data_IF_958619174675
#
_entry.id   IF_958619174675
#
_cell.length_a   1.000
_cell.length_b   1.000
_cell.length_c   1.000
_cell.angle_alpha   90.00
_cell.angle_beta   90.00
_cell.angle_gamma   90.00
#
_symmetry.space_group_name_H-M   'P 1'
#
loop_
_entity.id
_entity.type
_entity.pdbx_description
1 polymer ?
#
# COMPACT_ATOMS: atom_id res chain seq x y z
N UNK A 1 -17.40 -10.91 24.65
CA UNK A 1 -17.35 -9.51 25.56
C UNK A 1 -17.97 -8.16 24.79
N UNK A 2 -17.72 -6.89 25.15
CA UNK A 2 -18.58 -5.90 24.46
C UNK A 2 -17.61 -5.42 23.29
N UNK A 3 -16.44 -5.58 23.57
CA UNK A 3 -15.42 -5.14 21.94
C UNK A 3 -16.01 -6.33 20.94
N UNK A 4 -15.92 -7.51 21.18
CA UNK A 4 -16.75 -8.63 19.89
C UNK A 4 -17.83 -8.19 19.40
N UNK A 5 -18.29 -7.84 20.19
CA UNK A 5 -19.56 -7.35 19.64
C UNK A 5 -19.45 -5.89 18.86
N UNK A 6 -19.10 -4.94 19.19
CA UNK A 6 -18.62 -3.94 18.26
C UNK A 6 -17.88 -4.31 17.21
N UNK A 7 -16.56 -5.28 17.14
CA UNK A 7 -16.12 -5.32 15.73
C UNK A 7 -17.26 -5.98 14.58
N UNK A 8 -18.23 -6.75 14.94
CA UNK A 8 -18.89 -7.40 14.28
C UNK A 8 -19.87 -6.24 13.89
N UNK A 9 -20.48 -5.56 14.87
CA UNK A 9 -21.61 -4.24 14.55
C UNK A 9 -20.98 -3.60 13.75
N UNK A 10 -19.12 -3.18 13.69
CA UNK A 10 -18.87 -2.09 12.23
C UNK A 10 -18.37 -3.26 10.82
N UNK A 11 -17.93 -4.60 10.82
CA UNK A 11 -17.85 -5.24 10.26
C UNK A 11 -19.15 -5.11 9.08
N UNK A 12 -20.80 -5.28 9.57
CA UNK A 12 -21.82 -5.24 8.98
C UNK A 12 -22.17 -4.21 8.51
N UNK A 13 -21.94 -3.13 9.28
CA UNK A 13 -21.99 -1.49 8.89
C UNK A 13 -20.82 -1.43 7.25
N UNK A 14 -20.11 -1.92 7.47
CA UNK A 14 -19.19 -1.64 6.41
C UNK A 14 -19.52 -2.64 5.05
N UNK A 15 -20.15 -3.53 5.04
CA UNK A 15 -20.45 -4.12 3.86
C UNK A 15 -21.17 -2.64 2.84
N UNK A 16 -21.74 -2.01 3.54
CA UNK A 16 -22.46 -1.12 2.64
C UNK A 16 -22.13 0.33 3.09
N UNK A 17 -21.16 0.67 3.90
CA UNK A 17 -20.54 1.95 4.16
C UNK A 17 -20.40 2.59 2.46
N UNK A 18 -20.30 3.98 2.41
CA UNK A 18 -20.13 5.01 1.94
C UNK A 18 -18.11 5.37 1.70
N UNK A 19 -17.54 4.77 2.55
CA UNK A 19 -16.53 4.76 2.93
C UNK A 19 -15.68 3.78 2.13
N UNK A 20 -16.39 2.51 1.24
CA UNK A 20 -16.01 1.74 0.36
C UNK A 20 -16.60 2.54 -0.65
N UNK A 21 -15.48 2.38 -1.51
CA UNK A 21 -15.67 2.39 -2.88
C UNK A 21 -15.32 1.51 -4.16
N UNK A 22 -15.90 1.62 -4.75
CA UNK A 22 -15.80 0.44 -5.89
C UNK A 22 -16.00 1.30 -7.51
N UNK A 23 -14.82 1.11 -8.32
CA UNK A 23 -14.27 1.94 -9.80
C UNK A 23 -14.87 0.55 -10.56
N UNK A 24 -15.70 0.62 -11.01
CA UNK A 24 -16.39 -0.74 -12.19
C UNK A 24 -15.72 0.32 -13.26
N UNK A 25 -14.84 -0.73 -14.13
CA UNK A 25 -14.06 -0.61 -15.54
C UNK A 25 -14.26 -2.12 -16.13
N UNK A 26 -12.93 -2.44 -16.75
CA UNK A 26 -12.87 -3.51 -17.60
C UNK A 26 -12.78 -4.71 -16.10
N UNK A 27 -13.38 -5.82 -16.13
CA UNK A 27 -13.91 -6.49 -15.40
C UNK A 27 -12.51 -7.95 -15.50
N UNK A 28 -12.03 -7.54 -16.39
CA UNK A 28 -10.38 -8.53 -16.21
C UNK A 28 -9.82 -8.57 -15.68
N UNK A 29 -9.08 -7.29 -14.59
CA UNK A 29 -8.52 -7.21 -13.45
C UNK A 29 -9.03 -6.27 -12.65
N UNK A 30 -9.37 -7.18 -11.46
CA UNK A 30 -10.07 -6.54 -10.16
C UNK A 30 -8.83 -6.54 -9.32
N UNK A 31 -8.65 -5.25 -8.53
CA UNK A 31 -7.78 -4.79 -7.83
C UNK A 31 -8.62 -3.85 -6.13
N UNK A 32 -8.19 -4.57 -5.21
CA UNK A 32 -8.67 -3.94 -3.82
C UNK A 32 -6.85 -3.52 -3.25
N UNK A 33 -7.59 -2.42 -2.77
CA UNK A 33 -6.32 -1.57 -2.11
C UNK A 33 -7.03 -0.50 -0.82
N UNK A 34 -6.26 -0.38 -0.23
CA UNK A 34 -6.62 0.95 0.88
C UNK A 34 -5.73 2.09 0.77
N UNK A 35 -6.04 3.60 0.95
CA UNK A 35 -5.28 4.65 1.63
C UNK A 35 -4.80 5.07 0.32
N UNK A 36 -3.60 5.87 0.48
CA UNK A 36 -2.91 6.36 -0.70
C UNK A 36 -2.89 5.59 -1.65
N UNK A 37 -2.33 4.40 -1.77
CA UNK A 37 -2.32 3.56 -2.98
C UNK A 37 -3.01 3.42 -4.05
N UNK A 38 -4.36 3.51 -3.48
CA UNK A 38 -5.64 3.66 -4.27
C UNK A 38 -5.47 4.77 -5.45
N UNK A 39 -4.24 5.84 -5.56
CA UNK A 39 -4.26 6.90 -6.31
C UNK A 39 -3.29 6.13 -7.24
N UNK A 40 -2.22 5.97 -6.55
CA UNK A 40 -1.26 4.87 -7.67
C UNK A 40 -1.85 3.90 -8.15
N UNK A 41 -2.59 3.10 -7.99
CA UNK A 41 -3.35 1.83 -9.09
C UNK A 41 -4.24 2.65 -9.35
N UNK A 42 -4.88 3.88 -9.50
CA UNK A 42 -5.92 4.33 -10.24
C UNK A 42 -4.80 5.02 -11.82
N UNK A 43 -3.75 5.48 -11.36
CA UNK A 43 -2.95 5.78 -12.27
C UNK A 43 -2.49 4.89 -13.33
N UNK A 44 -1.75 3.98 -12.50
CA UNK A 44 -1.00 2.92 -13.41
C UNK A 44 -1.75 1.64 -13.83
N UNK A 45 -3.41 1.61 -13.34
CA UNK A 45 -4.57 0.95 -14.09
C UNK A 45 -5.72 1.76 -14.19
N UNK A 46 -5.91 2.34 -15.23
CA UNK A 46 -6.47 3.46 -15.49
C UNK A 46 -8.01 2.88 -16.30
N UNK A 47 -7.80 1.42 -16.21
CA UNK A 47 -8.53 0.37 -16.95
C UNK A 47 -9.34 -0.77 -16.34
N UNK A 48 -8.51 -0.72 -15.05
CA UNK A 48 -9.24 -2.13 -13.90
C UNK A 48 -9.86 -1.47 -13.23
N UNK A 49 -10.77 -2.89 -13.01
CA UNK A 49 -12.24 -2.25 -11.93
C UNK A 49 -11.30 -2.49 -10.60
N UNK A 50 -11.49 -1.38 -9.82
CA UNK A 50 -10.92 -0.98 -8.36
C UNK A 50 -12.32 -1.03 -7.03
N UNK A 51 -11.87 -2.01 -6.33
CA UNK A 51 -12.54 -1.58 -4.91
C UNK A 51 -11.67 -0.99 -3.72
N UNK A 52 -11.68 0.21 -3.47
CA UNK A 52 -11.28 1.07 -2.42
C UNK A 52 -11.96 0.82 -1.11
N UNK A 53 -11.22 0.00 0.25
CA UNK A 53 -11.52 -0.24 1.59
C UNK A 53 -11.24 1.08 2.10
N UNK A 54 -12.25 1.57 2.69
CA UNK A 54 -12.27 2.67 3.67
C UNK A 54 -11.80 1.93 5.03
N UNK A 55 -11.61 0.74 5.34
CA UNK A 55 -11.09 0.22 6.90
C UNK A 55 -10.49 -1.07 6.13
N UNK A 56 -9.80 -1.59 7.14
CA UNK A 56 -8.91 -2.98 6.64
C UNK A 56 -9.06 -3.48 7.39
N UNK A 57 -9.29 -3.44 8.76
CA UNK A 57 -9.60 -3.91 10.32
C UNK A 57 -11.16 -3.75 11.33
N UNK A 58 -12.28 -4.40 11.34
CA UNK A 58 -12.52 -5.79 10.26
C UNK A 58 -12.33 -5.32 8.63
N UNK A 59 -12.10 -6.14 7.65
CA UNK A 59 -12.98 -5.84 6.23
C UNK A 59 -14.34 -6.93 5.85
N UNK A 60 -15.03 -6.29 5.42
CA UNK A 60 -16.61 -6.28 4.56
C UNK A 60 -16.22 -7.61 3.55
N UNK A 61 -16.33 -8.83 4.28
CA UNK A 61 -16.65 -9.99 3.87
C UNK A 61 -17.46 -10.09 2.52
N UNK A 62 -18.70 -10.08 2.77
CA UNK A 62 -19.51 -9.78 1.78
C UNK A 62 -19.16 -8.88 0.71
N UNK A 63 -19.04 -8.00 0.59
CA UNK A 63 -18.33 -6.51 -0.40
C UNK A 63 -17.42 -7.47 -1.29
N UNK A 64 -16.13 -7.68 -0.32
CA UNK A 64 -15.03 -8.68 -0.93
C UNK A 64 -15.38 -9.47 -1.89
N UNK A 65 -16.05 -10.74 -1.33
CA UNK A 65 -16.47 -11.71 -2.22
C UNK A 65 -17.51 -10.95 -3.08
N UNK A 66 -18.54 -10.22 -3.58
CA UNK A 66 -19.04 -10.15 -4.43
C UNK A 66 -18.37 -9.15 -5.31
N UNK A 67 -17.57 -8.48 -4.78
CA UNK A 67 -16.61 -8.10 -5.99
C UNK A 67 -15.62 -9.03 -6.63
N UNK A 68 -14.89 -9.71 -5.51
CA UNK A 68 -14.29 -11.05 -6.41
C UNK A 68 -14.80 -11.72 -7.49
N UNK A 69 -15.90 -12.05 -7.00
CA UNK A 69 -16.75 -12.75 -8.01
C UNK A 69 -17.39 -12.68 -9.58
N UNK A 70 -16.75 -11.08 -9.66
CA UNK A 70 -17.32 -10.00 -10.69
C UNK A 70 -15.99 -9.87 -11.53
N UNK A 71 -14.97 -10.78 -11.11
CA UNK A 71 -13.53 -10.01 -11.98
C UNK A 71 -12.96 -11.49 -12.33
N UNK A 72 -12.00 -11.61 -13.75
CA UNK A 72 -11.82 -12.92 -13.59
C UNK A 72 -10.13 -13.36 -13.00
N UNK A 73 -9.17 -11.68 -13.10
CA UNK A 73 -8.18 -12.09 -11.67
C UNK A 73 -7.92 -10.89 -11.13
N UNK A 74 -7.90 -11.51 -9.38
CA UNK A 74 -8.01 -10.38 -8.63
C UNK A 74 -6.93 -10.41 -8.18
N UNK A 75 -6.76 -8.59 -7.36
CA UNK A 75 -5.10 -8.81 -6.88
C UNK A 75 -5.62 -7.56 -5.87
N UNK A 76 -4.46 -7.76 -4.73
CA UNK A 76 -3.68 -6.94 -3.67
C UNK A 76 -3.08 -6.20 -4.06
N UNK A 77 -3.41 -5.02 -3.82
CA UNK A 77 -1.78 -4.04 -4.23
C UNK A 77 -2.40 -3.02 -2.46
N UNK A 78 -1.36 -3.46 -1.52
CA UNK A 78 -0.92 -2.86 -0.40
C UNK A 78 0.54 -2.38 -0.24
N UNK A 79 0.22 -1.59 1.06
CA UNK A 79 1.59 -1.24 1.38
C UNK A 79 2.40 -1.94 2.71
N UNK A 80 3.53 -2.15 3.02
CA UNK A 80 4.27 -3.17 4.06
C UNK A 80 3.67 -4.71 3.67
N UNK A 81 3.34 -4.92 5.40
CA UNK A 81 2.66 -5.80 5.13
C UNK A 81 1.26 -6.67 4.68
N UNK A 82 1.57 -7.95 4.40
CA UNK A 82 0.23 -8.80 3.34
C UNK A 82 -1.22 -8.35 4.13
N UNK A 83 -2.15 -7.44 5.07
CA UNK A 83 -2.47 -7.69 5.61
C UNK A 83 -4.31 -7.74 5.48
N UNK A 84 -4.64 -7.11 4.47
CA UNK A 84 -5.36 -7.26 3.46
C UNK A 84 -5.44 -8.74 2.55
N UNK A 85 -4.24 -9.13 1.84
CA UNK A 85 -3.86 -10.01 1.42
C UNK A 85 -4.36 -11.74 2.16
N UNK A 86 -3.18 -11.49 3.54
CA UNK A 86 -4.17 -12.79 4.22
C UNK A 86 -5.58 -12.89 4.76
N UNK A 87 -5.83 -11.50 4.90
CA UNK A 87 -7.30 -11.84 5.09
C UNK A 87 -8.47 -11.96 3.86
N UNK A 88 -8.29 -11.72 2.83
CA UNK A 88 -8.78 -12.50 1.94
C UNK A 88 -8.84 -13.67 1.56
N UNK A 89 -7.54 -14.19 1.35
CA UNK A 89 -7.33 -15.83 1.33
C UNK A 89 -7.69 -16.37 2.14
N UNK A 90 -7.71 -15.89 3.60
CA UNK A 90 -8.58 -16.68 4.91
C UNK A 90 -10.28 -17.02 4.60
N UNK A 91 -10.76 -15.75 3.67
CA UNK A 91 -12.13 -16.14 2.58
C UNK A 91 -11.94 -17.12 2.15
N UNK A 92 -11.21 -18.03 1.56
CA UNK A 92 -11.18 -18.87 0.52
C UNK A 92 -10.82 -18.36 -1.05
N UNK A 93 -10.47 -17.16 -0.80
CA UNK A 93 -10.53 -16.13 -2.46
C UNK A 93 -8.91 -16.16 -3.00
N UNK A 94 -8.97 -16.53 -4.29
CA UNK A 94 -7.51 -16.93 -5.09
C UNK A 94 -7.20 -15.36 -5.35
N UNK A 95 -5.68 -14.94 -4.58
CA UNK A 95 -5.31 -13.45 -4.95
C UNK A 95 -4.06 -13.83 -4.93
N UNK A 96 -2.97 -12.64 -6.20
CA UNK A 96 -2.05 -12.27 -5.86
C UNK A 96 -2.10 -11.23 -5.42
N UNK A 97 -0.85 -10.56 -4.48
CA UNK A 97 -0.52 -9.45 -4.06
C UNK A 97 0.96 -8.97 -3.66
N UNK A 98 1.80 -9.73 -2.74
CA UNK A 98 3.08 -9.48 -2.18
C UNK A 98 3.84 -10.18 -2.85
N UNK A 99 3.61 -11.57 -3.65
CA UNK A 99 4.32 -12.50 -4.93
C UNK A 99 4.69 -11.52 -5.96
N UNK A 100 4.13 -10.20 -6.08
CA UNK A 100 4.07 -9.61 -7.25
C UNK A 100 5.02 -7.99 -6.60
N UNK A 101 4.01 -7.54 -5.45
CA UNK A 101 4.74 -6.41 -4.95
C UNK A 101 5.07 -6.46 -3.74
N UNK A 102 6.20 -6.62 -3.43
CA UNK A 102 6.80 -7.06 -2.29
C UNK A 102 6.70 -6.20 -1.04
N UNK A 103 6.65 -6.64 0.26
CA UNK A 103 6.46 -5.62 1.61
C UNK A 103 7.25 -4.80 1.66
N UNK A 104 8.49 -4.89 1.50
CA UNK A 104 10.03 -4.29 1.48
C UNK A 104 9.75 -2.69 0.68
N UNK A 105 10.71 -1.88 0.92
CA UNK A 105 10.27 -0.41 0.39
C UNK A 105 8.76 0.18 -0.30
N UNK A 106 9.01 1.02 -0.27
CA UNK A 106 8.20 1.99 -1.03
C UNK A 106 7.35 1.85 -2.01
N UNK A 107 5.86 1.18 -1.85
CA UNK A 107 5.30 1.25 -3.07
C UNK A 107 4.88 2.30 -4.22
N UNK A 108 5.84 2.82 -4.43
CA UNK A 108 5.56 4.57 -5.64
C UNK A 108 5.07 4.01 -6.67
N UNK A 109 4.20 5.06 -7.60
CA UNK A 109 3.68 4.54 -8.99
C UNK A 109 4.75 3.79 -9.83
N UNK A 110 5.72 4.30 -9.89
CA UNK A 110 6.80 3.44 -10.79
C UNK A 110 6.82 2.51 -10.34
N UNK A 111 7.07 2.04 -9.51
CA UNK A 111 7.27 0.56 -8.99
C UNK A 111 6.13 -0.33 -9.16
N UNK A 112 4.94 0.32 -8.90
CA UNK A 112 3.67 -0.60 -9.27
C UNK A 112 3.89 -1.22 -10.62
N UNK A 113 4.13 0.28 -11.42
CA UNK A 113 4.14 0.17 -13.07
C UNK A 113 4.93 -1.02 -13.03
N UNK A 114 6.40 -0.62 -12.58
CA UNK A 114 7.26 -1.80 -12.90
C UNK A 114 6.95 -3.28 -12.90
N UNK A 115 6.92 -3.34 -11.31
CA UNK A 115 6.39 -4.62 -11.17
C UNK A 115 5.14 -5.63 -11.62
N UNK A 116 3.79 -4.67 -12.31
CA UNK A 116 3.27 -4.62 -12.69
C UNK A 116 3.06 -5.53 -14.46
N UNK A 117 3.85 -4.58 -14.55
CA UNK A 117 4.68 -4.59 -16.18
C UNK A 117 5.38 -6.25 -16.24
N UNK A 118 6.31 -6.32 -15.02
CA UNK A 118 6.86 -7.52 -15.24
C UNK A 118 5.91 -8.67 -14.91
N UNK A 119 5.10 -8.75 -14.15
CA UNK A 119 4.04 -9.76 -14.02
C UNK A 119 3.17 -9.73 -14.73
N UNK A 120 3.26 -9.32 -16.40
CA UNK A 120 2.25 -9.40 -17.18
C UNK A 120 0.69 -8.63 -17.02
N UNK A 121 0.61 -7.46 -16.31
CA UNK A 121 -0.80 -7.39 -15.63
C UNK A 121 -1.03 -5.92 -16.65
N UNK A 122 0.19 -5.32 -16.99
CA UNK A 122 0.05 -4.26 -18.10
C UNK A 122 0.83 -4.27 -19.04
N UNK A 123 1.08 -3.76 -19.84
CA UNK A 123 1.63 -3.53 -21.02
C UNK A 123 3.11 -2.98 -20.72
N UNK A 124 4.21 -3.67 -21.10
CA UNK A 124 5.59 -2.86 -20.79
C UNK A 124 5.87 -1.75 -21.21
N UNK A 125 5.53 -0.80 -21.10
CA UNK A 125 5.96 0.81 -21.48
C UNK A 125 7.39 1.04 -21.21
N UNK A 126 8.19 1.60 -22.02
CA UNK A 126 9.73 2.34 -21.76
C UNK A 126 9.29 3.20 -20.34
N UNK A 127 9.31 2.63 -19.26
CA UNK A 127 9.35 3.85 -18.02
C UNK A 127 10.53 4.61 -18.27
N UNK A 128 10.90 5.68 -18.48
CA UNK A 128 12.02 6.80 -18.49
C UNK A 128 12.95 6.61 -17.23
N UNK A 129 13.79 5.83 -17.43
CA UNK A 129 14.49 5.70 -16.29
C UNK A 129 15.17 7.02 -16.30
N UNK A 130 14.32 7.37 -14.97
CA UNK A 130 14.82 8.75 -14.10
C UNK A 130 16.36 8.10 -13.78
N UNK A 131 17.38 9.60 -14.37
CA UNK A 131 18.74 9.63 -14.18
C UNK A 131 18.79 10.62 -12.76
N UNK A 132 17.96 9.94 -11.34
CA UNK A 132 17.94 10.74 -10.35
C UNK A 132 19.05 11.14 -9.57
N UNK A 133 20.09 9.60 -9.76
CA UNK A 133 21.37 9.01 -9.25
C UNK A 133 22.40 10.11 -9.71
N UNK A 134 22.48 10.91 -10.66
CA UNK A 134 23.18 11.74 -11.28
C UNK A 134 22.69 13.34 -11.28
N UNK A 135 22.19 13.67 -10.74
CA UNK A 135 21.17 14.53 -9.19
C UNK A 135 21.56 14.75 -8.33
N UNK A 136 21.53 13.56 -7.66
CA UNK A 136 22.19 13.15 -5.98
C UNK A 136 23.56 13.55 -6.11
N UNK A 137 24.30 12.91 -7.03
CA UNK A 137 25.42 13.20 -6.73
C UNK A 137 26.20 15.02 -6.58
N UNK A 138 24.91 15.80 -7.15
CA UNK A 138 25.32 17.24 -7.29
C UNK A 138 24.40 17.49 -6.28
N UNK A 139 23.78 16.87 -5.49
CA UNK A 139 22.62 17.66 -4.51
C UNK A 139 23.89 18.53 -2.83
N UNK A 140 23.61 19.13 -2.47
CA UNK A 140 24.26 19.10 -0.95
C UNK A 140 23.58 18.08 -0.08
N UNK A 141 24.40 17.28 0.57
CA UNK A 141 24.05 16.09 1.44
C UNK A 141 23.43 16.59 2.44
N UNK A 142 22.07 16.00 2.51
CA UNK A 142 20.67 16.55 3.93
C UNK A 142 20.79 14.99 4.78
N UNK A 143 22.20 16.13 5.92
CA UNK A 143 22.22 15.05 7.01
C UNK A 143 20.62 14.59 8.19
N UNK A 144 20.74 13.60 8.06
CA UNK A 144 19.24 13.50 8.95
C UNK A 144 19.55 14.13 10.44
N UNK A 145 18.26 15.32 9.89
CA UNK A 145 18.18 15.79 11.24
C UNK A 145 17.03 15.77 12.04
N UNK A 146 17.32 15.70 13.30
CA UNK A 146 16.74 15.23 14.25
C UNK A 146 15.37 15.82 14.61
N UNK A 147 13.90 15.52 14.61
CA UNK A 147 13.04 16.84 15.15
C UNK A 147 13.23 17.18 15.88
N UNK A 148 12.92 18.58 16.17
CA UNK A 148 13.26 19.26 17.80
C UNK A 148 12.70 18.25 18.99
N UNK A 149 11.46 17.98 19.07
CA UNK A 149 11.46 16.27 19.82
C UNK A 149 11.58 15.76 20.55
N UNK A 150 12.71 15.34 19.14
CA UNK A 150 13.15 13.60 18.77
C UNK A 150 14.13 13.84 20.10
N UNK A 151 13.92 13.07 21.28
CA UNK A 151 15.07 12.75 22.49
C UNK A 151 16.53 12.21 22.42
N UNK A 152 16.86 11.98 20.77
CA UNK A 152 18.14 11.93 20.49
C UNK A 152 18.95 13.04 20.48
N UNK A 153 18.28 14.74 19.94
CA UNK A 153 18.88 15.35 20.01
C UNK A 153 19.46 16.21 21.72
N UNK A 154 18.42 15.71 22.50
CA UNK A 154 19.56 16.17 23.60
C UNK A 154 20.34 14.87 24.10
N UNK A 155 19.97 13.71 23.69
CA UNK A 155 21.62 12.79 24.08
C UNK A 155 22.64 12.95 23.37
N UNK A 156 22.49 13.46 21.76
CA UNK A 156 23.98 13.67 21.29
C UNK A 156 24.13 15.10 21.33
N UNK A 157 23.27 16.33 21.81
CA UNK A 157 24.07 17.12 22.24
C UNK A 157 24.58 17.13 23.46
N UNK A 158 24.67 16.09 24.91
CA UNK A 158 25.69 15.76 26.07
C UNK A 158 26.10 15.21 25.45
N UNK A 159 26.48 14.55 24.66
CA UNK A 159 27.21 13.57 24.45
C UNK A 159 28.68 14.46 23.23
N UNK A 160 28.23 15.31 22.50
CA UNK A 160 28.92 16.61 22.07
C UNK A 160 29.59 17.40 22.95
N UNK A 161 28.98 17.87 23.77
CA UNK A 161 29.64 18.05 25.11
C UNK A 161 30.21 17.90 26.02
N UNK A 162 30.02 16.91 26.31
CA UNK A 162 31.05 15.78 26.89
C UNK A 162 32.02 15.10 25.67
N UNK A 163 31.94 15.78 24.58
CA UNK A 163 33.33 15.19 23.33
C UNK A 163 33.34 13.39 22.94
N UNK A 164 32.24 12.77 23.54
CA UNK A 164 32.51 11.32 23.61
C UNK A 164 32.06 11.27 22.16
N UNK A 165 33.09 10.35 21.38
CA UNK A 165 32.55 9.76 19.50
C UNK A 165 31.77 9.06 19.68
N UNK A 166 30.82 9.86 19.07
CA UNK A 166 29.36 8.61 18.55
C UNK A 166 29.30 9.24 17.36
N UNK A 167 28.23 8.48 16.71
CA UNK A 167 28.15 8.37 15.26
C UNK A 167 26.48 9.36 15.03
N UNK A 168 26.72 10.27 14.64
CA UNK A 168 25.51 10.80 14.75
C UNK A 168 25.18 11.61 13.50
#
# INVERSE_FOLDING_TARGET
AKVEKRILDIQEWLETSDLNKIEWKNTKIGIITAGVVHTYVRDVFPNASILKLGMINPIPKKLIKDFASKVDQLIIIEELDPVLEEQVKALGINVQGKDIFSPCYELLPDRIKELSAKAGLIKAEKVPKSNYRKLLDSLPTRSPVFCPGCPHRSSFYVMNKLKVPVAG
#
